data_IF_817376132204
#
_entry.id   IF_817376132204
#
_cell.length_a   1.000
_cell.length_b   1.000
_cell.length_c   1.000
_cell.angle_alpha   90.00
_cell.angle_beta   90.00
_cell.angle_gamma   90.00
#
_symmetry.space_group_name_H-M   'P 1'
#
loop_
_entity.id
_entity.type
_entity.pdbx_description
1 polymer ?
#
# COMPACT_ATOMS: atom_id res chain seq x y z
N UNK A 1 -6.54 -22.90 -18.18
CA UNK A 1 -7.54 -21.55 -17.49
C UNK A 1 -8.03 -21.68 -16.16
N UNK A 2 -7.16 -22.18 -15.39
CA UNK A 2 -7.87 -22.31 -13.99
C UNK A 2 -7.83 -21.59 -12.92
N UNK A 3 -9.17 -21.08 -12.75
CA UNK A 3 -9.55 -20.55 -11.06
C UNK A 3 -8.57 -19.39 -10.43
N UNK A 4 -8.63 -17.96 -10.26
CA UNK A 4 -8.48 -17.19 -9.65
C UNK A 4 -9.00 -17.16 -8.55
N UNK A 5 -9.51 -18.12 -7.87
CA UNK A 5 -9.97 -18.71 -6.46
C UNK A 5 -8.94 -18.91 -5.32
N UNK A 6 -9.05 -17.75 -4.07
CA UNK A 6 -8.18 -18.32 -2.94
C UNK A 6 -9.29 -17.81 -1.37
N UNK A 7 -9.28 -19.02 -0.75
CA UNK A 7 -9.59 -19.24 0.68
C UNK A 7 -8.83 -18.62 1.43
N UNK A 8 -9.38 -17.68 2.59
CA UNK A 8 -8.17 -17.27 3.68
C UNK A 8 -9.24 -17.26 4.71
N UNK A 9 -8.18 -18.26 5.69
CA UNK A 9 -9.18 -18.20 7.22
C UNK A 9 -8.71 -17.25 7.86
N UNK A 10 -9.47 -17.59 9.19
CA UNK A 10 -9.61 -16.55 10.42
C UNK A 10 -7.96 -16.30 10.49
N UNK A 11 -7.64 -14.92 11.15
CA UNK A 11 -6.54 -14.87 11.52
C UNK A 11 -5.07 -14.59 9.94
N UNK A 12 -5.61 -15.37 9.04
CA UNK A 12 -4.85 -14.94 7.86
C UNK A 12 -4.86 -13.93 6.78
N UNK A 13 -3.46 -13.12 6.46
CA UNK A 13 -3.44 -12.21 5.27
C UNK A 13 -4.26 -12.95 3.77
N UNK A 14 -5.05 -11.67 3.69
CA UNK A 14 -5.93 -11.30 1.95
C UNK A 14 -4.58 -10.95 1.25
N UNK A 15 -3.90 -12.03 0.59
CA UNK A 15 -2.64 -11.98 -0.37
C UNK A 15 -2.14 -11.05 -1.82
N UNK A 16 -4.15 -10.39 -1.84
CA UNK A 16 -4.70 -9.94 -3.46
C UNK A 16 -5.41 -9.26 -3.44
N UNK A 17 -5.38 -7.77 -4.17
CA UNK A 17 -7.04 -8.05 -3.82
C UNK A 17 -7.91 -8.33 -4.53
N UNK A 18 -9.17 -8.20 -4.01
CA UNK A 18 -10.67 -9.67 -4.75
C UNK A 18 -12.02 -9.15 -4.37
N UNK A 19 -12.28 -10.10 -4.59
CA UNK A 19 -14.27 -9.82 -4.28
C UNK A 19 -14.72 -11.00 -3.73
N UNK A 20 -15.53 -10.76 -2.76
CA UNK A 20 -15.69 -12.37 -2.17
C UNK A 20 -16.79 -12.95 -2.77
N UNK A 21 -16.67 -14.24 -3.06
CA UNK A 21 -17.22 -14.71 -3.59
C UNK A 21 -18.55 -16.12 -2.94
N UNK A 22 -18.28 -16.29 -2.00
CA UNK A 22 -18.36 -17.11 -0.40
C UNK A 22 -17.93 -17.18 1.13
N UNK A 23 -18.81 -17.01 1.71
CA UNK A 23 -18.83 -16.66 3.11
C UNK A 23 -19.05 -15.04 3.55
N UNK A 24 -19.37 -14.85 5.04
CA UNK A 24 -18.96 -13.71 5.59
C UNK A 24 -17.87 -13.54 6.88
N UNK A 25 -16.89 -12.38 6.78
CA UNK A 25 -16.57 -12.05 7.83
C UNK A 25 -15.58 -10.76 8.02
N UNK A 26 -15.31 -10.27 9.22
CA UNK A 26 -15.02 -8.72 9.33
C UNK A 26 -13.04 -8.84 9.15
N UNK A 27 -12.97 -7.80 8.55
CA UNK A 27 -11.64 -7.77 7.64
C UNK A 27 -10.79 -6.24 8.78
N UNK A 28 -9.85 -6.36 9.06
CA UNK A 28 -8.91 -5.50 9.40
C UNK A 28 -7.85 -4.98 8.23
N UNK A 29 -8.31 -3.67 8.07
CA UNK A 29 -7.98 -2.62 7.31
C UNK A 29 -7.29 -1.82 7.64
N UNK A 30 -6.96 -1.84 9.06
CA UNK A 30 -6.25 -0.46 9.51
C UNK A 30 -4.38 0.11 8.89
N UNK A 31 -3.97 -1.15 8.74
CA UNK A 31 -2.68 -0.92 7.81
C UNK A 31 -2.66 -0.05 6.68
N UNK A 32 -4.09 -0.25 5.97
CA UNK A 32 -4.38 0.40 4.80
C UNK A 32 -5.37 2.10 4.87
N UNK A 33 -6.08 1.87 5.55
CA UNK A 33 -7.24 3.06 6.05
C UNK A 33 -6.88 4.01 7.65
N UNK A 34 -6.26 3.67 8.45
CA UNK A 34 -5.48 3.84 9.75
C UNK A 34 -6.85 3.40 10.57
N UNK A 35 -7.77 3.13 10.10
CA UNK A 35 -9.19 2.67 10.87
C UNK A 35 -9.38 1.64 11.61
N UNK A 36 -8.90 1.65 12.98
CA UNK A 36 -8.90 0.85 14.15
C UNK A 36 -10.12 -0.20 13.57
N UNK A 37 -11.02 0.18 13.53
CA UNK A 37 -12.06 -0.61 13.16
C UNK A 37 -12.85 -1.93 12.55
N UNK A 38 -12.63 -3.17 12.25
CA UNK A 38 -12.98 -4.12 11.38
C UNK A 38 -14.11 -3.96 10.19
N UNK A 39 -14.24 -4.10 9.10
CA UNK A 39 -15.03 -3.76 8.42
C UNK A 39 -15.66 -4.80 7.86
N UNK A 40 -17.47 -5.40 8.19
CA UNK A 40 -18.01 -6.48 7.75
C UNK A 40 -17.59 -6.56 6.42
N UNK A 41 -17.47 -7.93 5.83
CA UNK A 41 -17.85 -7.87 4.40
C UNK A 41 -18.61 -9.31 4.17
N UNK A 42 -19.09 -9.16 3.12
CA UNK A 42 -20.17 -10.44 2.74
C UNK A 42 -19.88 -10.78 1.36
N UNK A 43 -20.92 -11.84 0.90
CA UNK A 43 -20.52 -11.78 -1.15
C UNK A 43 -20.91 -10.50 -1.61
N UNK A 44 -20.07 -10.26 -2.99
CA UNK A 44 -20.10 -9.52 -3.38
C UNK A 44 -19.06 -8.07 -3.02
N UNK A 45 -18.60 -8.06 -1.77
CA UNK A 45 -17.84 -7.07 -1.05
C UNK A 45 -15.91 -6.90 -1.70
N UNK A 46 -15.54 -6.05 -1.86
CA UNK A 46 -14.36 -6.13 -2.31
C UNK A 46 -13.44 -6.35 -1.02
N UNK A 47 -12.42 -7.21 -1.16
CA UNK A 47 -11.13 -7.16 -0.18
C UNK A 47 -9.58 -6.58 -0.65
N UNK A 48 -8.93 -5.99 0.29
CA UNK A 48 -8.02 -5.39 -0.29
C UNK A 48 -6.81 -6.31 -0.11
N UNK A 49 -5.27 -6.50 -0.79
CA UNK A 49 -4.32 -7.73 -0.14
C UNK A 49 -3.63 -6.81 1.48
N UNK A 50 -3.12 -7.70 1.88
CA UNK A 50 -2.27 -6.84 3.24
C UNK A 50 -3.33 -6.97 4.26
N UNK A 51 -4.62 -6.60 4.06
CA UNK A 51 -5.43 -6.86 5.60
C UNK A 51 -5.87 -7.90 5.76
N UNK A 52 -6.19 -7.66 7.16
CA UNK A 52 -5.83 -9.47 8.18
C UNK A 52 -7.41 -10.06 8.22
N UNK A 53 -7.98 -11.03 7.85
CA UNK A 53 -9.24 -11.17 7.71
C UNK A 53 -9.60 -11.95 9.45
N UNK A 54 -10.51 -11.80 10.48
CA UNK A 54 -10.54 -11.91 11.78
C UNK A 54 -11.72 -12.83 11.94
N UNK A 55 -12.70 -13.25 11.66
CA UNK A 55 -13.33 -14.26 12.08
C UNK A 55 -14.19 -15.19 11.07
N UNK A 56 -14.28 -15.29 10.08
CA UNK A 56 -14.73 -15.91 9.52
C UNK A 56 -13.91 -16.86 8.20
N UNK A 57 -14.43 -17.50 7.27
CA UNK A 57 -13.79 -18.40 6.35
C UNK A 57 -14.45 -17.51 4.60
N UNK A 58 -13.78 -17.25 4.06
CA UNK A 58 -13.86 -16.01 3.14
C UNK A 58 -13.31 -17.15 2.07
N UNK A 59 -14.34 -17.41 0.84
CA UNK A 59 -13.36 -17.69 -0.58
C UNK A 59 -13.42 -16.40 -1.65
N UNK A 60 -12.86 -16.07 -1.91
CA UNK A 60 -12.71 -14.59 -2.93
C UNK A 60 -12.21 -14.99 -4.17
N UNK A 61 -13.20 -14.21 -5.17
CA UNK A 61 -11.92 -14.01 -6.58
C UNK A 61 -11.36 -12.66 -6.68
N UNK A 62 -9.82 -13.21 -7.08
CA UNK A 62 -8.78 -12.25 -7.27
C UNK A 62 -9.04 -11.50 -8.46
N UNK A 63 -9.10 -9.61 -8.18
CA UNK A 63 -9.30 -8.41 -8.90
C UNK A 63 -8.21 -8.19 -10.10
N UNK A 64 -6.89 -7.88 -8.76
CA UNK A 64 -6.07 -7.28 -9.09
C UNK A 64 -5.16 -8.18 -8.46
N UNK A 65 -3.42 -8.36 -9.13
CA UNK A 65 -2.23 -8.72 -8.72
C UNK A 65 -1.22 -8.32 -8.89
N UNK A 66 0.11 -8.14 -8.35
CA UNK A 66 1.00 -7.48 -8.44
C UNK A 66 0.72 -6.03 -8.33
N UNK A 67 1.52 -5.75 -9.26
CA UNK A 67 1.43 -4.16 -9.21
C UNK A 67 0.27 -3.45 -9.76
N UNK A 68 -1.15 -4.26 -9.58
CA UNK A 68 -2.13 -3.70 -9.71
C UNK A 68 -3.30 -3.56 -8.51
N UNK A 69 -2.40 -4.50 -7.60
CA UNK A 69 -2.73 -3.78 -6.13
C UNK A 69 -2.84 -2.88 -5.57
N UNK A 70 -3.85 -2.59 -4.36
CA UNK A 70 -4.22 -1.13 -3.94
C UNK A 70 -2.26 -0.70 -3.16
N UNK A 71 -2.05 -1.97 -2.40
CA UNK A 71 -1.16 -1.80 -1.76
C UNK A 71 0.30 -1.36 -2.72
N UNK A 72 0.33 -1.94 -3.89
CA UNK A 72 0.98 -1.79 -4.77
C UNK A 72 1.33 -0.06 -5.55
N UNK A 73 0.48 0.23 -5.53
CA UNK A 73 -0.34 1.53 -6.00
C UNK A 73 0.04 2.89 -4.60
N UNK A 74 0.11 2.32 -3.83
CA UNK A 74 0.40 2.98 -2.41
C UNK A 74 1.73 3.23 -2.22
N UNK A 75 2.84 2.33 -2.59
CA UNK A 75 4.11 2.13 -2.65
C UNK A 75 4.67 3.30 -3.51
N UNK A 76 3.95 2.73 -4.86
CA UNK A 76 4.14 3.57 -5.92
C UNK A 76 4.16 5.25 -5.43
N UNK A 77 3.30 5.67 -5.23
CA UNK A 77 3.36 7.08 -4.79
C UNK A 77 4.30 7.50 -3.56
N UNK A 78 4.12 6.65 -2.40
CA UNK A 78 4.95 7.00 -1.62
C UNK A 78 6.28 7.22 -2.10
N UNK A 79 6.80 5.84 -3.06
CA UNK A 79 8.35 6.42 -3.63
C UNK A 79 8.24 7.70 -4.65
N UNK A 80 7.39 8.00 -5.81
CA UNK A 80 7.05 9.00 -6.44
C UNK A 80 7.98 10.26 -5.67
N UNK A 81 6.90 10.39 -4.22
CA UNK A 81 6.52 11.45 -3.32
C UNK A 81 8.01 11.96 -2.55
N UNK A 82 8.81 10.74 -2.43
CA UNK A 82 10.05 10.90 -1.78
C UNK A 82 11.63 11.18 -2.75
N UNK A 83 11.54 10.56 -4.15
CA UNK A 83 11.66 11.29 -4.97
C UNK A 83 11.80 12.39 -5.79
N UNK A 84 10.58 13.29 -5.01
CA UNK A 84 10.40 14.81 -5.51
C UNK A 84 11.31 15.25 -4.23
N UNK A 85 12.16 15.18 -3.48
CA UNK A 85 13.04 15.99 -2.55
C UNK A 85 13.58 17.10 -3.36
N UNK A 86 13.20 18.62 -3.01
CA UNK A 86 13.93 19.86 -3.64
C UNK A 86 15.30 19.68 -3.60
N UNK A 87 16.21 20.05 -4.31
CA UNK A 87 17.72 19.73 -4.44
C UNK A 87 18.70 21.16 -3.65
N UNK A 88 18.01 21.00 -2.02
CA UNK A 88 18.62 22.18 -1.35
C UNK A 88 20.01 21.79 -0.96
N UNK A 89 20.45 20.77 -0.97
CA UNK A 89 22.28 20.91 -0.98
C UNK A 89 22.44 21.03 -1.98
N UNK A 90 22.30 20.91 -3.21
CA UNK A 90 22.35 21.57 -4.53
C UNK A 90 22.62 23.10 -4.60
N UNK A 91 21.69 23.61 -3.74
CA UNK A 91 21.53 25.50 -3.45
C UNK A 91 22.75 25.83 -2.56
N UNK A 92 22.33 24.84 -1.75
CA UNK A 92 23.77 25.18 -0.85
C UNK A 92 24.69 25.17 -1.01
N UNK A 93 25.37 24.03 -2.05
CA UNK A 93 27.08 24.29 -2.87
C UNK A 93 27.09 24.99 -3.58
N UNK A 94 26.07 25.88 -4.38
CA UNK A 94 26.11 26.84 -5.31
C UNK A 94 27.11 28.69 -4.44
N UNK A 95 25.80 28.50 -3.38
CA UNK A 95 26.01 29.29 -2.65
C UNK A 95 27.51 28.91 -1.58
N UNK A 96 27.78 28.25 -1.40
CA UNK A 96 29.17 27.81 -0.80
C UNK A 96 30.31 27.90 -1.76
N UNK A 97 30.51 27.08 -3.25
CA UNK A 97 31.19 27.65 -4.72
C UNK A 97 31.33 29.19 -4.64
N UNK A 98 30.56 30.20 -4.37
CA UNK A 98 31.24 31.54 -4.17
C UNK A 98 31.30 32.19 -3.24
N UNK A 99 30.69 31.92 -1.93
CA UNK A 99 31.39 31.92 -0.69
C UNK A 99 32.97 32.33 -0.21
N UNK A 100 33.32 30.81 -0.18
CA UNK A 100 34.27 30.16 -0.10
C UNK A 100 35.85 30.96 -0.26
N UNK A 101 35.54 31.18 -1.74
CA UNK A 101 36.76 32.30 -2.65
C UNK A 101 36.91 33.17 -2.10
N UNK A 102 35.16 33.59 -1.85
CA UNK A 102 35.15 35.22 -1.72
C UNK A 102 35.99 36.17 -0.60
N UNK A 103 35.76 34.61 0.39
CA UNK A 103 36.31 35.11 1.90
C UNK A 103 38.03 35.23 1.84
N UNK A 104 38.65 34.04 1.22
CA UNK A 104 39.84 33.46 0.89
C UNK A 104 40.56 34.79 0.39
N UNK A 105 40.13 34.91 -0.60
CA UNK A 105 40.34 36.69 -1.40
C UNK A 105 40.39 37.45 -0.85
N UNK A 106 39.81 37.88 0.44
CA UNK A 106 39.68 38.85 0.65
C UNK A 106 40.51 39.21 2.00
#
# INVERSE_FOLDING_TARGET
YFWWYSIVKPGEKIPVDGEVIEGNTSIDESMLTGESIPVEKTIGSSVVGASINKTGFIKYRATKVGKDTALSQIVKLVEEAQGSKAPIAKMADVISSYFVPTVIIL
#
